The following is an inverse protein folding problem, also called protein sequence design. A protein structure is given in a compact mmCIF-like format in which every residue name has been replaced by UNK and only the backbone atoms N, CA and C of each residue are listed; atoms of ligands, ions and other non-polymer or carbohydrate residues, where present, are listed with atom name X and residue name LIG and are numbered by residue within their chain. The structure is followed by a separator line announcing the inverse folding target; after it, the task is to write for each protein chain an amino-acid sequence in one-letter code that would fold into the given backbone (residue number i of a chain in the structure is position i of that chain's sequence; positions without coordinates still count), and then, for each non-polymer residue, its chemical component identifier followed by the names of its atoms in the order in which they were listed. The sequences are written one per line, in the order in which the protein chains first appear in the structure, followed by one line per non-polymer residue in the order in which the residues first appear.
data_IF_129601180851
#
_entry.id   IF_129601180851
#
_cell.length_a   1.000
_cell.length_b   1.000
_cell.length_c   1.000
_cell.angle_alpha   90.00
_cell.angle_beta   90.00
_cell.angle_gamma   90.00
#
_symmetry.space_group_name_H-M   'P 1'
#
loop_
_entity.id
_entity.type
_entity.pdbx_description
1 polymer ?
#
# COMPACT_ATOMS: atom_id res chain seq x y z
N UNK A 1 5.97 -5.08 16.58
CA UNK A 1 7.00 -3.82 15.57
C UNK A 1 8.17 -4.42 14.81
N UNK A 2 7.95 -4.84 13.87
CA UNK A 2 9.19 -5.53 12.77
C UNK A 2 10.51 -4.77 13.18
N UNK A 3 11.51 -5.42 14.40
CA UNK A 3 13.00 -4.88 14.55
C UNK A 3 13.65 -4.74 13.08
N UNK A 4 13.44 -3.38 12.80
CA UNK A 4 14.15 -2.71 11.49
C UNK A 4 15.82 -2.69 12.08
N UNK A 5 16.53 -3.49 11.80
CA UNK A 5 17.49 -4.57 11.69
C UNK A 5 18.85 -3.92 10.84
N UNK A 6 18.60 -2.74 10.01
CA UNK A 6 19.65 -2.70 8.68
C UNK A 6 20.31 -1.10 9.39
N UNK A 7 21.38 -0.90 8.83
CA UNK A 7 21.55 0.35 9.30
C UNK A 7 20.64 1.21 8.33
N UNK A 8 21.30 2.58 8.81
CA UNK A 8 20.39 4.25 8.15
C UNK A 8 21.38 4.07 6.72
N UNK A 9 20.34 4.56 6.12
CA UNK A 9 21.12 5.48 4.70
C UNK A 9 22.29 6.43 4.83
N UNK A 10 22.71 6.66 5.78
CA UNK A 10 23.76 7.51 5.62
C UNK A 10 24.23 6.78 6.87
N UNK A 11 24.31 5.73 7.47
CA UNK A 11 25.64 5.32 8.16
C UNK A 11 25.87 3.98 7.21
N UNK A 12 25.18 3.58 5.86
CA UNK A 12 25.87 2.14 4.73
C UNK A 12 27.24 3.00 4.65
N UNK A 13 27.97 2.17 4.04
CA UNK A 13 28.95 2.21 3.81
C UNK A 13 29.90 1.10 2.45
N UNK A 14 28.57 0.66 2.64
CA UNK A 14 28.93 -0.45 1.50
C UNK A 14 27.75 -0.95 0.46
N UNK A 15 27.59 -1.31 -0.73
CA UNK A 15 26.67 -1.72 -1.29
C UNK A 15 25.89 -3.04 -1.07
N UNK A 16 26.44 -3.56 0.22
CA UNK A 16 25.96 -4.61 0.73
C UNK A 16 25.33 -4.05 1.84
N UNK A 17 25.68 -2.72 2.66
CA UNK A 17 24.36 -2.38 3.49
C UNK A 17 23.19 -1.98 3.25
N UNK A 18 23.42 -1.07 1.87
CA UNK A 18 22.24 -0.50 0.96
C UNK A 18 21.36 -1.82 0.57
N UNK A 19 21.92 -3.09 0.27
CA UNK A 19 21.09 -4.09 -0.24
C UNK A 19 20.07 -4.82 0.97
N UNK A 20 20.37 -4.72 2.46
CA UNK A 20 20.39 -5.16 3.30
C UNK A 20 18.75 -3.71 3.79
N UNK A 21 19.82 -2.65 4.02
CA UNK A 21 18.54 -1.54 4.04
C UNK A 21 17.55 -1.75 3.10
N UNK A 22 17.34 -1.94 1.93
CA UNK A 22 16.32 -2.01 0.88
C UNK A 22 15.69 -3.35 1.23
N UNK A 23 16.28 -4.40 1.72
CA UNK A 23 15.76 -6.17 1.66
C UNK A 23 14.56 -5.51 2.87
N UNK A 24 14.79 -5.21 4.15
CA UNK A 24 14.52 -5.01 5.15
C UNK A 24 13.34 -4.03 5.10
N UNK A 25 13.64 -2.97 4.21
CA UNK A 25 12.45 -1.99 4.25
C UNK A 25 11.27 -2.74 3.34
N UNK A 26 11.62 -3.47 2.28
CA UNK A 26 10.49 -4.48 1.68
C UNK A 26 9.65 -4.98 2.05
N UNK A 27 10.15 -5.84 3.12
CA UNK A 27 9.97 -6.78 4.00
C UNK A 27 8.82 -6.10 4.93
N UNK A 28 9.12 -4.83 5.52
CA UNK A 28 8.26 -3.43 6.36
C UNK A 28 6.97 -3.17 5.52
N UNK A 29 7.11 -2.68 4.32
CA UNK A 29 6.67 -2.51 3.17
C UNK A 29 5.28 -3.38 3.02
N UNK A 30 5.65 -5.05 2.78
CA UNK A 30 5.14 -6.24 2.67
C UNK A 30 4.01 -6.32 3.80
N UNK A 31 4.73 -5.81 5.11
CA UNK A 31 4.06 -6.31 6.39
C UNK A 31 2.72 -4.90 6.26
N UNK A 32 3.52 -3.85 5.97
CA UNK A 32 1.89 -2.71 6.16
C UNK A 32 0.90 -2.48 5.33
N UNK A 33 1.59 -3.61 3.82
CA UNK A 33 0.32 -4.24 2.75
C UNK A 33 -0.39 -5.41 2.95
N UNK A 34 -0.14 -6.38 3.82
CA UNK A 34 -0.66 -7.13 4.18
C UNK A 34 -1.92 -6.43 5.60
N UNK A 35 -1.98 -5.90 6.35
CA UNK A 35 -2.43 -5.13 6.45
C UNK A 35 -3.43 -4.21 6.42
N UNK A 36 -3.13 -3.43 5.08
CA UNK A 36 -4.15 -2.69 4.22
C UNK A 36 -4.95 -3.65 3.57
N UNK A 37 -4.62 -5.02 3.04
CA UNK A 37 -5.35 -5.62 2.73
C UNK A 37 -6.63 -6.46 3.40
N UNK A 38 -5.55 -6.54 4.84
CA UNK A 38 -6.61 -6.91 5.79
C UNK A 38 -7.78 -5.64 6.21
N UNK A 39 -7.72 -4.84 5.60
CA UNK A 39 -9.10 -3.34 5.83
C UNK A 39 -9.92 -3.41 4.12
N UNK A 40 -9.56 -4.10 3.51
CA UNK A 40 -10.20 -4.61 2.41
C UNK A 40 -11.30 -5.89 2.79
N UNK A 41 -10.69 -6.43 3.58
CA UNK A 41 -11.52 -7.91 3.85
C UNK A 41 -12.52 -7.78 4.72
N UNK A 42 -12.32 -6.08 5.62
CA UNK A 42 -13.28 -5.30 6.29
C UNK A 42 -14.42 -4.92 5.86
N UNK A 43 -13.80 -4.16 4.85
CA UNK A 43 -14.74 -3.30 3.67
C UNK A 43 -15.92 -4.11 3.11
N UNK A 44 -15.12 -5.66 2.52
CA UNK A 44 -15.83 -6.35 2.03
C UNK A 44 -17.27 -7.35 3.04
N UNK A 45 -16.72 -6.91 4.01
CA UNK A 45 -17.81 -7.48 5.56
C UNK A 45 -18.83 -6.57 5.70
N UNK A 46 -18.15 -5.49 5.60
CA UNK A 46 -19.15 -4.14 6.08
C UNK A 46 -20.12 -3.57 4.74
N UNK A 47 -19.93 -3.41 3.51
CA UNK A 47 -19.97 -2.68 2.57
C UNK A 47 -21.95 -3.80 1.94
N UNK A 48 -22.67 -3.15 1.89
CA UNK A 48 -24.02 -3.80 1.94
C UNK A 48 -23.75 -4.40 0.29
N UNK A 49 -23.78 -3.56 -0.70
CA UNK A 49 -23.72 -4.46 -2.05
C UNK A 49 -22.57 -4.51 -2.71
N UNK A 50 -22.67 -5.53 -3.90
CA UNK A 50 -21.44 -5.57 -4.43
C UNK A 50 -20.96 -3.82 -5.30
N UNK A 51 -21.74 -2.96 -5.82
CA UNK A 51 -21.76 -1.89 -6.63
C UNK A 51 -20.96 -0.80 -5.53
N UNK A 52 -20.68 -0.94 -4.47
CA UNK A 52 -20.06 -0.10 -3.13
C UNK A 52 -18.61 -0.46 -3.21
N UNK A 53 -18.42 -1.70 -3.50
CA UNK A 53 -16.96 -1.96 -3.65
C UNK A 53 -16.19 -1.26 -4.55
N UNK A 54 -16.64 -0.61 -5.76
CA UNK A 54 -15.51 0.51 -6.54
C UNK A 54 -16.35 2.16 -6.36
N UNK A 55 -15.76 2.66 -5.86
CA UNK A 55 -15.99 4.39 -5.40
C UNK A 55 -14.50 4.66 -6.14
N UNK A 56 -15.17 5.52 -7.44
CA UNK A 56 -14.12 6.36 -8.18
C UNK A 56 -13.28 7.90 -7.34
N UNK A 57 -14.32 8.04 -6.96
CA UNK A 57 -14.21 9.25 -5.89
C UNK A 57 -13.04 8.88 -5.10
N UNK A 58 -13.53 8.23 -4.08
CA UNK A 58 -12.28 7.47 -2.64
C UNK A 58 -11.03 7.15 -3.70
N UNK A 59 -11.06 6.44 -4.64
CA UNK A 59 -9.95 5.67 -5.31
C UNK A 59 -8.85 7.13 -5.84
N UNK A 60 -9.51 8.32 -6.52
CA UNK A 60 -8.80 9.44 -7.12
C UNK A 60 -8.42 10.57 -5.30
N UNK A 61 -9.08 10.24 -4.29
CA UNK A 61 -8.60 10.64 -3.14
C UNK A 61 -7.60 10.08 -2.63
N UNK A 62 -7.71 8.75 -2.48
CA UNK A 62 -6.14 8.05 -1.78
C UNK A 62 -5.07 8.24 -2.71
N UNK A 63 -5.32 8.14 -4.16
CA UNK A 63 -3.83 8.75 -4.92
C UNK A 63 -3.42 9.96 -4.24
N UNK A 64 -4.39 11.00 -4.63
CA UNK A 64 -4.04 12.76 -4.35
C UNK A 64 -3.36 12.56 -3.07
N UNK A 65 -4.13 12.03 -1.98
CA UNK A 65 -2.93 12.35 -0.56
C UNK A 65 -1.83 11.67 -0.58
N UNK A 66 -1.53 10.90 -1.21
CA UNK A 66 0.07 9.47 -0.87
C UNK A 66 0.90 10.43 -2.31
N UNK A 67 -0.05 11.01 -3.22
CA UNK A 67 1.14 11.79 -3.91
C UNK A 67 1.51 13.02 -3.55
N UNK A 68 0.59 14.20 -3.03
CA UNK A 68 0.88 15.11 -1.59
C UNK A 68 1.53 14.89 -0.82
N UNK A 69 1.50 13.50 -0.14
CA UNK A 69 2.69 13.05 0.99
C UNK A 69 3.98 13.22 0.88
N UNK A 70 4.41 12.03 -0.44
CA UNK A 70 5.34 12.25 -1.17
C UNK A 70 5.62 13.37 -1.56
N UNK A 71 5.24 14.40 -2.42
CA UNK A 71 6.34 15.53 -2.30
C UNK A 71 6.89 16.20 -1.13
N UNK A 72 6.14 16.26 -0.13
CA UNK A 72 6.20 17.16 1.10
C UNK A 72 7.50 16.06 1.51
N UNK A 73 7.69 14.86 1.14
CA UNK A 73 9.21 14.59 1.55
C UNK A 73 10.57 14.57 0.65
N UNK A 74 9.85 15.03 -0.70
CA UNK A 74 11.14 15.07 -1.38
C UNK A 74 11.08 13.75 -2.58
N UNK A 75 10.17 12.53 -2.55
CA UNK A 75 10.28 11.71 -3.39
C UNK A 75 9.07 12.09 -4.90
N UNK A 76 9.46 11.40 -5.69
CA UNK A 76 8.96 11.56 -7.20
C UNK A 76 7.50 11.62 -7.24
N UNK A 77 6.33 12.18 -6.76
CA UNK A 77 5.10 12.08 -6.81
C UNK A 77 4.50 11.45 -7.68
N UNK A 78 5.11 11.74 -9.85
CA UNK A 78 4.72 11.05 -10.21
C UNK A 78 4.69 9.68 -10.23
N UNK A 79 6.03 8.73 -9.65
CA UNK A 79 6.09 7.25 -9.43
C UNK A 79 5.15 7.29 -7.76
N UNK A 80 4.69 7.38 -7.20
CA UNK A 80 4.22 7.31 -6.08
C UNK A 80 2.85 7.31 -6.84
N UNK A 81 2.29 8.03 -7.86
CA UNK A 81 0.99 8.27 -8.08
C UNK A 81 0.56 6.49 -9.41
N UNK A 82 1.69 6.19 -9.94
CA UNK A 82 1.50 4.96 -10.51
C UNK A 82 1.81 3.77 -10.00
N UNK A 83 2.43 3.99 -8.75
CA UNK A 83 2.65 2.76 -7.77
C UNK A 83 1.01 2.33 -6.84
N UNK A 84 0.29 3.74 -6.79
CA UNK A 84 -0.65 3.97 -5.97
C UNK A 84 -1.81 3.49 -6.59
N UNK A 85 -1.70 4.00 -7.95
CA UNK A 85 -2.84 3.63 -8.90
C UNK A 85 -3.25 1.74 -8.65
N UNK A 86 -1.80 1.35 -9.34
CA UNK A 86 -1.59 0.10 -9.24
C UNK A 86 -1.82 -0.65 -8.25
N UNK A 87 -1.62 -0.20 -6.85
CA UNK A 87 -2.01 -0.87 -5.40
C UNK A 87 -3.91 -0.53 -4.92
N UNK A 88 -4.34 0.40 -5.47
CA UNK A 88 -5.60 1.04 -5.29
C UNK A 88 -6.96 0.02 -5.96
N UNK A 89 -6.31 -0.32 -7.53
CA UNK A 89 -6.91 -1.03 -8.26
C UNK A 89 -6.85 -2.42 -8.02
N UNK A 90 -5.58 -2.81 -7.70
CA UNK A 90 -4.83 -4.52 -6.84
C UNK A 90 -6.65 -4.94 -5.69
N UNK A 91 -6.47 -3.75 -4.82
CA UNK A 91 -7.17 -3.62 -3.44
C UNK A 91 -8.78 -3.95 -4.00
N UNK A 92 -9.17 -3.25 -4.98
CA UNK A 92 -10.58 -2.85 -5.24
C UNK A 92 -10.67 -4.63 -6.08
N UNK A 93 -9.96 -4.42 -6.68
CA UNK A 93 -9.93 -6.26 -7.48
C UNK A 93 -10.16 -7.46 -6.11
N UNK A 94 -9.13 -7.51 -5.14
CA UNK A 94 -9.19 -8.39 -4.00
C UNK A 94 -10.32 -7.88 -3.51
N UNK A 95 -11.23 -7.39 -2.73
CA UNK A 95 -11.70 -6.61 -2.57
C UNK A 95 -13.13 -7.16 -2.87
N UNK A 96 -13.47 -7.39 -4.26
CA UNK A 96 -14.54 -7.77 -5.08
C UNK A 96 -14.00 -9.13 -4.61
N UNK A 97 -13.83 -9.95 -4.90
CA UNK A 97 -13.48 -11.72 -4.75
C UNK A 97 -13.87 -11.91 -3.22
N UNK A 98 -13.14 -11.19 -2.09
CA UNK A 98 -13.26 -10.93 -0.77
C UNK A 98 -14.72 -10.93 -0.51
N UNK A 99 -15.98 -10.13 -1.10
CA UNK A 99 -16.96 -9.65 -1.33
C UNK A 99 -18.23 -10.72 -1.34
N UNK A 100 -17.78 -10.99 -2.71
CA UNK A 100 -18.28 -12.52 -3.55
C UNK A 100 -18.01 -13.98 -2.17
N UNK A 101 -17.27 -14.03 -2.26
CA UNK A 101 -17.02 -14.80 -1.00
C UNK A 101 -17.75 -15.12 0.61
N UNK A 102 -18.31 -13.33 0.73
CA UNK A 102 -19.26 -13.54 2.36
C UNK A 102 -20.18 -13.77 1.54
N UNK A 103 -20.82 -13.97 0.71
CA UNK A 103 -22.17 -14.06 -0.06
C UNK A 103 -22.18 -15.17 -0.42
N UNK A 104 -21.42 -15.95 -0.54
CA UNK A 104 -21.86 -17.69 -0.89
C UNK A 104 -22.38 -18.19 0.48
#
# INVERSE_FOLDING_TARGET
MSDFTAKLPDDCETMVDVREGVDATDRALVELLDRRFGYMRAAARIKPTRDDVRDEERKASVINAAVADAETRGIPGNVIADIWERLVEGSIAYEFVEWDRTRD
#
